data_IF_847313766883
#
_entry.id   IF_847313766883
#
_cell.length_a   1.000
_cell.length_b   1.000
_cell.length_c   1.000
_cell.angle_alpha   90.00
_cell.angle_beta   90.00
_cell.angle_gamma   90.00
#
_symmetry.space_group_name_H-M   'P 1'
#
loop_
_entity.id
_entity.type
_entity.pdbx_description
1 polymer ?
#
# COMPACT_ATOMS: atom_id res chain seq x y z
N UNK A 1 -18.97 34.78 16.12
CA UNK A 1 -19.52 33.98 15.08
C UNK A 1 -20.70 33.22 15.99
N UNK A 2 -21.60 33.14 15.40
CA UNK A 2 -22.73 32.16 15.92
C UNK A 2 -23.89 31.52 15.05
N UNK A 3 -23.82 30.21 15.80
CA UNK A 3 -24.47 29.18 15.40
C UNK A 3 -26.00 29.31 15.61
N UNK A 4 -26.81 29.66 14.24
CA UNK A 4 -28.27 29.80 14.47
C UNK A 4 -29.14 28.69 14.09
N UNK A 5 -28.40 27.49 13.48
CA UNK A 5 -29.32 26.18 13.68
C UNK A 5 -28.41 24.82 13.11
N UNK A 6 -28.91 23.99 13.54
CA UNK A 6 -27.88 22.41 13.46
C UNK A 6 -29.14 21.36 13.29
N UNK A 7 -29.24 20.98 11.93
CA UNK A 7 -30.05 19.67 11.44
C UNK A 7 -29.32 18.54 11.62
N UNK A 8 -29.98 17.35 11.79
CA UNK A 8 -29.17 16.54 11.65
C UNK A 8 -30.38 15.40 11.13
N UNK A 9 -29.88 14.80 10.09
CA UNK A 9 -30.60 14.20 9.18
C UNK A 9 -29.68 13.02 8.32
N UNK A 10 -29.67 11.97 8.31
CA UNK A 10 -29.07 10.45 7.28
C UNK A 10 -27.40 10.68 7.23
N UNK A 11 -27.00 10.75 8.66
CA UNK A 11 -25.47 10.73 8.70
C UNK A 11 -25.15 11.86 8.35
N UNK A 12 -24.89 13.14 8.41
CA UNK A 12 -24.94 14.78 8.26
C UNK A 12 -25.54 15.26 9.22
N UNK A 13 -24.80 16.59 9.20
CA UNK A 13 -25.34 17.74 9.69
C UNK A 13 -25.06 19.08 8.76
N UNK A 14 -26.24 19.72 8.99
CA UNK A 14 -26.37 21.05 8.34
C UNK A 14 -26.15 21.71 9.18
N UNK A 15 -25.15 22.78 9.24
CA UNK A 15 -24.72 24.07 10.32
C UNK A 15 -24.89 24.97 9.30
N UNK A 16 -25.72 25.98 9.96
CA UNK A 16 -26.10 27.27 10.22
C UNK A 16 -25.26 28.23 10.59
N UNK A 17 -24.13 28.87 10.03
CA UNK A 17 -23.53 29.90 11.23
C UNK A 17 -23.64 31.18 10.73
N UNK A 18 -23.74 32.04 11.61
CA UNK A 18 -23.77 33.49 11.05
C UNK A 18 -22.42 34.29 11.47
N UNK A 19 -21.77 34.62 10.48
CA UNK A 19 -20.43 35.55 11.07
C UNK A 19 -20.52 37.04 11.07
N UNK A 20 -20.75 37.65 12.13
CA UNK A 20 -20.50 39.28 12.39
C UNK A 20 -20.32 40.37 11.37
N UNK A 21 -20.53 41.25 11.33
CA UNK A 21 -20.13 42.23 9.96
C UNK A 21 -18.24 42.34 10.71
N UNK A 22 -18.08 42.50 11.64
CA UNK A 22 -16.64 42.82 12.28
C UNK A 22 -16.11 41.73 11.47
N UNK A 23 -15.99 40.86 12.33
CA UNK A 23 -15.09 39.52 11.54
C UNK A 23 -15.20 39.39 10.13
N UNK A 24 -16.31 39.54 9.61
CA UNK A 24 -16.24 39.43 8.53
C UNK A 24 -15.50 40.83 7.69
N UNK A 25 -15.55 41.83 7.84
CA UNK A 25 -14.99 42.81 7.63
C UNK A 25 -13.09 42.48 7.56
N UNK A 26 -13.12 41.76 8.60
CA UNK A 26 -11.23 41.77 8.85
C UNK A 26 -11.13 40.74 8.22
N UNK A 27 -12.18 39.54 7.84
CA UNK A 27 -11.01 38.38 6.90
C UNK A 27 -11.40 39.13 5.46
N UNK A 28 -12.72 39.55 4.78
CA UNK A 28 -12.09 40.50 3.82
C UNK A 28 -11.03 41.39 3.56
N UNK A 29 -10.48 42.12 4.52
CA UNK A 29 -9.40 43.17 4.44
C UNK A 29 -7.98 41.75 4.11
N UNK A 30 -7.87 40.82 4.93
CA UNK A 30 -7.08 39.94 4.87
C UNK A 30 -7.03 39.34 3.22
N UNK A 31 -8.05 38.78 3.01
CA UNK A 31 -8.18 38.77 1.28
C UNK A 31 -7.74 39.65 0.36
N UNK A 32 -8.88 40.86 0.61
CA UNK A 32 -8.10 41.91 -0.42
C UNK A 32 -6.39 42.08 0.43
N UNK A 33 -6.13 42.36 1.05
CA UNK A 33 -4.07 42.15 1.32
C UNK A 33 -3.73 40.96 0.75
N UNK A 34 -4.14 39.91 0.73
CA UNK A 34 -3.73 38.95 -0.05
C UNK A 34 -3.59 38.97 -1.65
N UNK A 35 -4.78 39.03 -2.30
CA UNK A 35 -5.05 39.18 -3.64
C UNK A 35 -4.67 40.46 -4.75
N UNK A 36 -4.22 41.62 -3.80
CA UNK A 36 -4.03 42.94 -4.14
C UNK A 36 -2.84 43.38 -5.29
N UNK A 37 -1.70 42.37 -5.03
CA UNK A 37 -0.95 42.32 -5.70
C UNK A 37 -0.83 41.91 -7.18
N UNK A 38 -1.98 41.30 -7.42
CA UNK A 38 -1.85 40.59 -8.68
C UNK A 38 -3.74 41.20 -9.63
N UNK A 39 -3.75 42.39 -9.04
CA UNK A 39 -5.06 42.81 -9.21
C UNK A 39 -4.16 44.20 -9.95
N UNK A 40 -5.24 44.71 -10.94
CA UNK A 40 -4.68 45.24 -11.95
C UNK A 40 -5.78 46.42 -11.84
N UNK A 41 -5.89 47.76 -11.51
CA UNK A 41 -7.02 49.10 -11.86
C UNK A 41 -6.81 49.94 -12.43
N UNK A 42 -7.22 50.37 -13.46
CA UNK A 42 -7.17 51.52 -14.42
C UNK A 42 -6.47 52.94 -13.27
N UNK A 43 -5.67 53.57 -13.58
CA UNK A 43 -5.79 54.59 -13.03
C UNK A 43 -4.93 54.47 -11.30
N UNK A 44 -4.54 53.42 -11.11
CA UNK A 44 -3.21 52.92 -9.82
C UNK A 44 -2.20 52.36 -10.05
N UNK A 45 -1.02 51.93 -9.55
CA UNK A 45 -0.18 51.38 -9.58
C UNK A 45 -0.70 49.60 -9.36
N UNK A 46 -0.13 49.04 -9.78
CA UNK A 46 -0.16 47.55 -9.62
C UNK A 46 -0.62 47.28 -7.83
N UNK A 47 -1.58 46.56 -7.21
CA UNK A 47 -1.25 46.41 -5.88
C UNK A 47 -1.32 47.64 -4.66
N UNK A 48 -2.09 48.93 -5.71
CA UNK A 48 -1.93 50.48 -4.38
C UNK A 48 -3.45 50.73 -4.60
N UNK A 49 -4.27 49.99 -5.76
CA UNK A 49 -5.57 50.40 -5.41
C UNK A 49 -6.47 50.18 -4.30
N UNK A 50 -7.21 51.00 -3.47
CA UNK A 50 -8.10 50.61 -2.42
C UNK A 50 -9.14 49.89 -2.30
N UNK A 51 -9.26 48.87 -1.54
CA UNK A 51 -10.07 47.73 -1.38
C UNK A 51 -11.70 48.29 -1.95
N UNK A 52 -12.22 49.46 -2.05
CA UNK A 52 -13.51 49.55 -2.12
C UNK A 52 -13.24 50.34 -3.56
N UNK A 53 -12.65 50.70 -3.95
CA UNK A 53 -11.87 50.82 -5.69
C UNK A 53 -12.10 49.45 -6.17
N UNK A 54 -11.47 48.42 -6.07
CA UNK A 54 -11.93 47.36 -6.60
C UNK A 54 -12.78 46.37 -6.15
N UNK A 55 -13.85 46.57 -5.09
CA UNK A 55 -15.01 46.55 -4.87
C UNK A 55 -15.94 47.33 -6.10
N UNK A 56 -16.02 47.95 -6.17
CA UNK A 56 -16.63 49.02 -6.77
C UNK A 56 -16.15 48.36 -8.70
N UNK A 57 -15.29 48.04 -8.69
CA UNK A 57 -14.65 47.52 -10.48
C UNK A 57 -14.72 46.04 -10.59
N UNK A 58 -14.95 45.47 -9.84
CA UNK A 58 -14.94 43.68 -9.88
C UNK A 58 -16.18 43.58 -9.27
N UNK A 59 -17.03 44.32 -8.15
CA UNK A 59 -17.62 43.77 -7.80
C UNK A 59 -18.08 43.68 -6.44
N UNK A 60 -19.09 43.66 -5.77
CA UNK A 60 -18.75 43.82 -3.94
C UNK A 60 -18.53 42.67 -3.29
N UNK A 61 -18.75 41.47 -3.96
CA UNK A 61 -18.17 40.79 -3.41
C UNK A 61 -17.34 39.56 -4.15
N UNK A 62 -16.34 40.17 -4.98
CA UNK A 62 -14.87 40.04 -5.33
C UNK A 62 -13.92 38.87 -4.24
N UNK A 63 -13.96 39.50 -2.96
CA UNK A 63 -13.22 38.71 -1.81
C UNK A 63 -13.83 38.10 -0.74
N UNK A 64 -15.49 37.79 -1.56
CA UNK A 64 -16.01 36.91 -0.46
C UNK A 64 -15.65 35.58 0.25
N UNK A 65 -15.19 35.07 -1.45
CA UNK A 65 -14.75 33.54 -1.24
C UNK A 65 -13.56 33.33 -0.69
N UNK A 66 -12.77 34.41 -0.97
CA UNK A 66 -11.07 34.54 0.13
C UNK A 66 -11.50 34.65 1.22
N UNK A 67 -12.52 35.79 1.71
CA UNK A 67 -12.45 35.78 2.64
C UNK A 67 -13.06 34.52 3.59
N UNK A 68 -13.99 33.94 2.95
CA UNK A 68 -14.94 32.90 3.52
C UNK A 68 -13.65 31.94 4.00
N UNK A 69 -12.74 31.32 3.03
CA UNK A 69 -11.60 30.79 3.36
C UNK A 69 -10.86 30.99 4.13
N UNK A 70 -10.43 32.25 4.49
CA UNK A 70 -9.56 32.08 5.49
C UNK A 70 -10.09 32.30 6.56
N UNK A 71 -11.24 32.78 7.21
CA UNK A 71 -12.03 32.36 8.14
C UNK A 71 -12.63 30.90 8.37
N UNK A 72 -13.00 30.36 7.68
CA UNK A 72 -13.56 29.05 8.17
C UNK A 72 -13.06 27.85 8.59
N UNK A 73 -11.99 27.31 8.19
CA UNK A 73 -11.04 26.43 9.87
C UNK A 73 -11.66 27.14 11.22
N UNK A 74 -11.98 28.38 11.82
CA UNK A 74 -11.43 28.89 12.83
C UNK A 74 -13.42 28.72 13.38
N UNK A 75 -14.15 29.33 12.47
CA UNK A 75 -15.14 29.20 12.45
C UNK A 75 -16.31 28.08 12.67
N UNK A 76 -15.36 27.38 11.80
CA UNK A 76 -15.73 25.62 11.76
C UNK A 76 -16.03 24.93 13.03
N UNK A 77 -14.07 24.79 13.25
CA UNK A 77 -14.04 24.35 14.76
C UNK A 77 -14.65 24.80 15.90
N UNK A 78 -15.09 26.24 16.07
CA UNK A 78 -15.72 26.96 17.11
C UNK A 78 -16.91 26.42 16.98
N UNK A 79 -17.99 25.95 15.65
CA UNK A 79 -19.40 25.37 15.67
C UNK A 79 -19.19 24.32 15.75
N UNK A 80 -18.41 23.15 15.60
CA UNK A 80 -19.18 21.71 15.96
C UNK A 80 -18.23 21.64 17.12
N UNK A 81 -17.61 22.16 18.09
CA UNK A 81 -17.03 22.09 19.99
C UNK A 81 -18.46 22.54 20.21
N UNK A 82 -18.95 23.54 20.21
CA UNK A 82 -20.38 24.06 20.83
C UNK A 82 -21.53 23.48 20.79
N UNK A 83 -21.52 22.64 19.62
CA UNK A 83 -22.96 21.93 19.09
C UNK A 83 -21.69 20.06 19.85
N UNK A 84 -20.90 20.02 19.97
CA UNK A 84 -20.44 18.67 20.28
C UNK A 84 -20.29 17.55 19.30
N UNK A 85 -20.34 18.13 17.41
CA UNK A 85 -20.34 17.15 16.81
C UNK A 85 -19.37 16.49 16.87
N UNK A 86 -19.31 15.29 16.59
CA UNK A 86 -18.17 14.22 15.83
C UNK A 86 -18.07 13.93 14.37
N UNK A 87 -17.69 14.90 13.73
CA UNK A 87 -17.72 14.77 12.82
C UNK A 87 -16.49 14.53 11.84
N UNK A 88 -16.59 13.97 10.71
CA UNK A 88 -15.75 13.43 9.64
C UNK A 88 -15.75 13.69 8.26
N UNK A 89 -14.64 13.88 7.27
CA UNK A 89 -14.55 14.18 6.00
C UNK A 89 -14.12 15.63 6.29
N UNK A 90 -13.85 16.23 4.82
CA UNK A 90 -14.19 17.65 4.57
C UNK A 90 -15.58 18.28 4.42
N UNK A 91 -15.83 19.24 5.40
CA UNK A 91 -16.74 20.13 5.74
C UNK A 91 -17.05 20.99 3.98
N UNK A 92 -18.62 20.57 3.55
CA UNK A 92 -18.88 22.11 2.13
C UNK A 92 -19.37 22.83 2.75
N UNK A 93 -19.22 24.41 2.24
CA UNK A 93 -20.39 25.25 2.17
C UNK A 93 -21.03 25.08 0.95
N UNK A 94 -22.48 24.72 1.44
CA UNK A 94 -23.66 24.91 -0.16
C UNK A 94 -24.20 26.10 -0.06
N UNK A 95 -24.07 27.02 0.67
CA UNK A 95 -25.01 28.28 0.85
C UNK A 95 -24.01 29.41 1.23
N UNK A 96 -23.67 30.65 0.69
CA UNK A 96 -23.58 31.73 1.22
C UNK A 96 -24.09 32.70 0.92
N UNK A 97 -24.81 33.54 2.02
CA UNK A 97 -25.99 34.45 2.08
C UNK A 97 -25.48 35.59 2.82
N UNK A 98 -25.96 36.90 2.09
CA UNK A 98 -25.88 38.21 3.64
C UNK A 98 -26.45 38.20 4.58
N UNK A 99 -25.64 38.43 5.56
CA UNK A 99 -26.76 38.57 6.92
C UNK A 99 -26.90 39.63 7.13
N UNK A 100 -28.04 40.11 7.90
CA UNK A 100 -28.97 41.34 8.51
C UNK A 100 -27.94 42.24 8.51
N UNK A 101 -27.07 42.17 9.23
CA UNK A 101 -26.22 43.18 10.36
C UNK A 101 -25.06 43.36 9.01
N UNK A 102 -25.27 43.12 7.72
CA UNK A 102 -24.07 43.24 6.94
C UNK A 102 -22.74 42.60 6.97
N UNK A 103 -22.95 41.13 7.77
CA UNK A 103 -22.08 40.27 8.13
C UNK A 103 -22.06 38.57 6.73
N UNK A 104 -22.26 37.45 6.97
CA UNK A 104 -22.75 36.48 6.16
C UNK A 104 -22.84 35.24 7.15
N UNK A 105 -23.76 34.81 6.24
CA UNK A 105 -24.45 33.33 6.92
C UNK A 105 -24.06 32.30 5.92
N UNK A 106 -23.55 31.27 6.38
CA UNK A 106 -22.70 30.03 6.21
C UNK A 106 -23.65 29.05 6.38
N UNK A 107 -23.78 28.05 5.24
CA UNK A 107 -24.47 26.83 5.80
C UNK A 107 -23.67 25.73 5.03
N UNK A 108 -23.52 25.04 6.14
CA UNK A 108 -22.15 23.82 5.68
C UNK A 108 -22.79 22.88 6.15
N UNK A 109 -22.56 22.38 5.10
CA UNK A 109 -22.70 20.58 5.30
C UNK A 109 -21.31 19.75 5.92
N UNK A 110 -21.64 19.20 6.58
CA UNK A 110 -20.43 17.72 6.71
C UNK A 110 -21.00 16.53 7.64
N UNK A 111 -19.96 15.23 6.71
CA UNK A 111 -20.75 14.16 7.44
C UNK A 111 -20.24 13.84 8.60
N UNK A 112 -21.21 13.20 9.66
CA UNK A 112 -21.10 12.90 11.29
C UNK A 112 -20.49 11.33 11.37
N UNK A 113 -19.85 11.24 12.25
CA UNK A 113 -18.99 9.55 12.58
C UNK A 113 -20.18 8.90 12.50
N UNK A 114 -20.26 7.80 12.03
CA UNK A 114 -21.86 7.09 12.28
C UNK A 114 -22.40 6.69 13.30
N UNK A 115 -23.40 6.48 13.64
CA UNK A 115 -23.91 5.44 14.78
C UNK A 115 -23.43 4.09 14.18
N UNK A 116 -23.46 3.40 15.65
CA UNK A 116 -23.15 1.88 15.34
C UNK A 116 -23.79 1.27 16.48
N UNK A 117 -24.40 0.17 15.72
CA UNK A 117 -24.79 -0.84 16.85
C UNK A 117 -24.44 -2.16 16.45
N UNK A 118 -23.51 -2.21 17.72
CA UNK A 118 -22.64 -3.78 18.01
C UNK A 118 -23.55 -5.28 17.83
N UNK A 119 -23.31 -5.84 16.74
CA UNK A 119 -23.88 -7.40 16.85
C UNK A 119 -22.98 -8.10 18.04
N UNK A 120 -23.07 -9.29 17.46
CA UNK A 120 -22.02 -10.69 17.85
C UNK A 120 -20.54 -10.39 17.41
N UNK A 121 -19.58 -9.79 18.25
CA UNK A 121 -18.88 -9.66 18.44
C UNK A 121 -17.49 -10.15 18.75
N UNK A 122 -18.23 -11.55 19.93
CA UNK A 122 -17.42 -12.80 20.66
C UNK A 122 -18.00 -13.86 20.44
N UNK A 123 -16.96 -14.96 20.84
CA UNK A 123 -17.30 -16.18 20.03
C UNK A 123 -17.31 -16.34 18.99
N UNK A 124 -17.28 -15.87 18.29
CA UNK A 124 -17.38 -15.95 16.33
C UNK A 124 -16.75 -17.63 16.18
N UNK A 125 -16.94 -18.36 15.56
CA UNK A 125 -16.75 -19.47 14.80
C UNK A 125 -15.50 -18.87 13.60
N UNK A 126 -14.18 -18.92 13.69
CA UNK A 126 -13.27 -18.55 12.69
C UNK A 126 -12.50 -19.35 12.08
N UNK A 127 -12.09 -19.35 10.73
CA UNK A 127 -11.12 -20.81 10.49
C UNK A 127 -10.45 -20.50 10.40
N UNK A 128 -9.23 -21.43 11.06
CA UNK A 128 -7.98 -21.11 11.40
C UNK A 128 -6.90 -22.50 11.17
N UNK A 129 -6.08 -22.09 9.92
CA UNK A 129 -4.91 -23.22 9.33
C UNK A 129 -4.14 -23.75 10.42
N UNK A 130 -3.76 -24.92 10.23
CA UNK A 130 -3.09 -25.99 10.80
C UNK A 130 -1.71 -25.22 10.21
N UNK A 131 -0.82 -25.00 11.10
CA UNK A 131 1.14 -24.86 11.12
C UNK A 131 1.39 -26.19 11.14
N UNK A 132 1.46 -26.64 9.73
CA UNK A 132 2.27 -27.89 9.55
C UNK A 132 3.56 -27.17 8.10
N UNK A 133 4.81 -27.92 8.99
CA UNK A 133 5.98 -27.53 7.48
C UNK A 133 6.26 -29.12 7.36
N UNK A 134 6.73 -29.18 5.88
CA UNK A 134 6.76 -30.51 5.75
C UNK A 134 8.13 -30.66 5.18
N UNK A 135 8.65 -31.83 5.47
CA UNK A 135 10.11 -31.76 4.83
C UNK A 135 10.72 -31.15 3.57
N UNK A 136 9.83 -31.88 2.43
CA UNK A 136 10.12 -31.28 1.08
C UNK A 136 10.52 -29.72 1.45
N UNK A 137 9.61 -29.09 2.36
CA UNK A 137 9.77 -27.62 2.48
C UNK A 137 10.96 -27.00 2.71
N UNK A 138 11.55 -27.77 3.80
CA UNK A 138 12.58 -27.92 4.50
C UNK A 138 14.07 -28.37 3.61
N UNK A 139 13.63 -28.93 2.67
CA UNK A 139 14.74 -29.69 1.61
C UNK A 139 14.63 -28.50 0.46
N UNK A 140 13.58 -27.93 0.12
CA UNK A 140 13.94 -27.04 -0.71
C UNK A 140 14.42 -25.78 -0.51
N UNK A 141 14.50 -25.13 0.68
CA UNK A 141 14.74 -24.36 1.80
C UNK A 141 16.42 -24.38 0.82
N UNK A 142 17.01 -25.57 1.77
CA UNK A 142 18.17 -26.51 1.61
C UNK A 142 18.52 -25.84 -0.13
N UNK A 143 17.99 -26.50 -1.02
CA UNK A 143 18.28 -26.36 -2.09
C UNK A 143 18.70 -25.10 -2.70
N UNK A 144 17.79 -24.59 -2.58
CA UNK A 144 17.96 -22.75 -2.59
C UNK A 144 19.17 -21.86 -2.02
N UNK A 145 19.37 -22.60 -0.43
CA UNK A 145 20.50 -22.28 -0.17
C UNK A 145 22.12 -22.55 -1.04
N UNK A 146 21.99 -23.95 -1.53
CA UNK A 146 23.00 -24.87 -1.94
C UNK A 146 23.11 -24.04 -3.33
N UNK A 147 22.11 -23.23 -4.02
CA UNK A 147 22.31 -22.99 -5.62
C UNK A 147 23.01 -21.36 -5.49
N UNK A 148 22.45 -21.07 -4.11
CA UNK A 148 23.18 -19.46 -3.56
C UNK A 148 24.34 -19.30 -3.23
N UNK A 149 24.87 -20.61 -2.83
CA UNK A 149 26.28 -20.90 -2.34
C UNK A 149 27.16 -21.52 -3.78
N UNK A 150 26.43 -21.92 -4.86
CA UNK A 150 26.90 -22.76 -6.09
C UNK A 150 28.21 -21.86 -6.08
N UNK A 151 29.63 -22.40 -7.24
CA UNK A 151 30.68 -21.55 -7.55
C UNK A 151 30.43 -22.33 -9.13
N UNK A 152 30.89 -21.02 -9.60
CA UNK A 152 30.76 -21.50 -11.20
C UNK A 152 32.17 -21.36 -11.39
N UNK A 153 32.71 -22.23 -12.30
CA UNK A 153 34.00 -23.05 -12.75
C UNK A 153 34.15 -22.95 -14.50
N UNK A 154 34.72 -22.51 -15.25
CA UNK A 154 35.33 -22.88 -16.86
C UNK A 154 35.47 -24.15 -16.63
N UNK A 155 35.16 -25.09 -17.88
CA UNK A 155 35.60 -26.30 -18.01
C UNK A 155 35.65 -26.58 -19.77
N UNK A 156 36.65 -27.18 -19.68
CA UNK A 156 37.02 -27.63 -20.95
C UNK A 156 36.38 -29.14 -21.78
N UNK A 157 34.81 -28.91 -21.58
CA UNK A 157 34.49 -30.11 -21.76
C UNK A 157 33.12 -29.79 -22.31
N UNK A 158 32.21 -30.71 -23.09
CA UNK A 158 30.80 -30.38 -23.97
C UNK A 158 29.80 -30.03 -22.90
N UNK A 159 29.09 -28.83 -22.96
CA UNK A 159 28.03 -28.43 -22.52
C UNK A 159 27.21 -29.83 -22.18
N UNK A 160 27.10 -30.12 -20.69
CA UNK A 160 25.54 -30.44 -19.99
C UNK A 160 25.03 -29.80 -19.97
N UNK A 161 23.26 -30.12 -19.66
CA UNK A 161 22.39 -29.88 -18.95
C UNK A 161 22.54 -29.33 -17.30
N UNK A 162 22.27 -27.57 -16.80
CA UNK A 162 22.56 -27.54 -16.22
C UNK A 162 23.46 -26.66 -15.84
N UNK A 163 24.29 -26.34 -17.04
CA UNK A 163 25.72 -25.62 -17.36
C UNK A 163 25.31 -24.25 -17.69
N UNK A 164 26.31 -23.77 -17.26
CA UNK A 164 25.92 -21.77 -18.23
C UNK A 164 26.96 -21.94 -19.28
N UNK A 165 26.55 -21.97 -20.55
CA UNK A 165 27.35 -21.02 -21.77
C UNK A 165 27.38 -19.45 -21.78
N UNK A 166 28.69 -18.91 -21.99
CA UNK A 166 28.57 -18.47 -22.43
C UNK A 166 28.47 -18.08 -24.45
N UNK A 167 27.57 -17.16 -25.06
CA UNK A 167 27.92 -17.39 -26.64
C UNK A 167 27.12 -15.84 -26.98
N UNK A 168 27.66 -16.15 -28.43
CA UNK A 168 27.37 -15.13 -29.38
C UNK A 168 25.65 -15.65 -29.83
N UNK A 169 24.85 -14.86 -30.27
CA UNK A 169 23.81 -15.57 -30.90
C UNK A 169 23.09 -14.43 -32.36
N UNK A 170 22.70 -15.00 -33.42
CA UNK A 170 22.21 -14.07 -34.49
C UNK A 170 21.16 -15.14 -35.15
N UNK A 171 19.49 -14.41 -34.67
CA UNK A 171 18.94 -15.12 -35.66
C UNK A 171 18.23 -14.43 -36.54
N UNK A 172 17.64 -16.02 -37.35
CA UNK A 172 17.49 -14.84 -39.03
C UNK A 172 16.23 -15.80 -39.20
N UNK A 173 14.99 -14.77 -39.73
CA UNK A 173 13.61 -15.67 -40.41
C UNK A 173 13.79 -15.86 -41.74
N UNK A 174 14.17 -16.33 -42.56
CA UNK A 174 14.14 -16.81 -43.56
C UNK A 174 15.31 -16.33 -44.38
N UNK A 175 16.05 -16.10 -43.68
CA UNK A 175 18.07 -15.62 -44.33
C UNK A 175 18.04 -14.01 -43.52
N UNK A 176 16.79 -13.50 -43.31
CA UNK A 176 17.09 -11.75 -43.00
C UNK A 176 16.98 -11.69 -41.26
N UNK A 177 18.27 -11.18 -40.94
CA UNK A 177 18.36 -11.12 -39.73
C UNK A 177 16.99 -10.17 -38.82
N UNK A 178 16.28 -10.54 -37.52
CA UNK A 178 15.27 -10.31 -36.84
C UNK A 178 15.48 -9.16 -35.43
N UNK A 179 15.40 -7.91 -35.54
CA UNK A 179 15.46 -6.99 -34.31
C UNK A 179 15.22 -7.78 -33.17
N UNK A 180 16.09 -7.54 -31.99
CA UNK A 180 16.15 -8.06 -31.02
C UNK A 180 16.40 -9.56 -30.78
N UNK A 181 16.84 -10.32 -32.18
CA UNK A 181 17.25 -11.58 -32.03
C UNK A 181 18.77 -11.72 -32.06
N UNK A 182 19.70 -10.97 -31.55
CA UNK A 182 21.14 -10.96 -31.94
C UNK A 182 21.41 -10.48 -29.99
N UNK A 183 22.37 -11.56 -29.52
CA UNK A 183 23.68 -10.69 -28.25
C UNK A 183 24.67 -11.41 -28.74
N UNK A 184 25.07 -10.69 -28.31
CA UNK A 184 27.06 -10.98 -27.82
C UNK A 184 27.21 -11.45 -26.34
N UNK A 185 27.97 -12.59 -26.02
CA UNK A 185 28.36 -12.61 -24.51
C UNK A 185 27.44 -12.84 -23.48
N UNK A 186 26.02 -13.38 -24.14
CA UNK A 186 25.35 -13.96 -23.47
C UNK A 186 25.37 -14.86 -22.59
N UNK A 187 25.13 -14.87 -21.32
CA UNK A 187 25.07 -15.57 -20.38
C UNK A 187 23.66 -16.68 -20.01
N UNK A 188 23.48 -17.93 -20.69
CA UNK A 188 22.03 -19.34 -20.67
C UNK A 188 22.94 -20.18 -19.78
N UNK A 189 21.92 -20.60 -19.13
CA UNK A 189 21.55 -21.68 -17.96
C UNK A 189 20.67 -22.12 -19.32
N UNK A 190 21.92 -23.74 -19.31
CA UNK A 190 21.06 -24.54 -20.40
C UNK A 190 20.28 -25.57 -18.96
N UNK A 191 18.63 -25.55 -19.75
CA UNK A 191 17.82 -26.17 -19.02
C UNK A 191 17.23 -25.53 -17.81
N UNK A 192 17.43 -23.89 -17.91
CA UNK A 192 16.45 -23.16 -17.88
C UNK A 192 15.09 -22.74 -18.33
N UNK A 193 14.96 -23.20 -19.37
CA UNK A 193 13.49 -23.09 -20.38
C UNK A 193 13.29 -21.36 -20.38
N UNK A 194 14.15 -20.29 -20.27
CA UNK A 194 14.25 -19.30 -20.57
C UNK A 194 14.26 -18.50 -22.08
N UNK A 195 14.84 -19.53 -23.00
CA UNK A 195 14.87 -19.55 -24.87
C UNK A 195 13.50 -20.26 -24.95
N UNK A 196 13.42 -20.25 -26.43
CA UNK A 196 12.19 -21.09 -26.93
C UNK A 196 12.68 -22.16 -27.39
N UNK A 197 11.85 -23.01 -27.32
CA UNK A 197 11.78 -24.41 -26.74
C UNK A 197 12.60 -24.94 -28.26
N UNK A 198 13.55 -26.24 -27.61
CA UNK A 198 14.66 -26.86 -28.43
C UNK A 198 15.97 -25.50 -28.82
N UNK A 199 16.42 -24.41 -28.30
CA UNK A 199 17.36 -24.14 -28.33
C UNK A 199 18.26 -24.57 -27.36
N UNK A 200 17.79 -24.62 -26.17
CA UNK A 200 18.77 -24.80 -25.35
C UNK A 200 18.96 -26.52 -25.41
N UNK A 201 18.62 -27.46 -25.87
CA UNK A 201 18.65 -28.77 -25.71
C UNK A 201 19.69 -29.03 -26.92
N UNK A 202 19.61 -27.91 -28.01
CA UNK A 202 20.49 -27.77 -29.03
C UNK A 202 21.99 -27.63 -28.81
N UNK A 203 21.97 -26.59 -27.83
CA UNK A 203 23.61 -26.30 -27.31
C UNK A 203 24.01 -27.56 -26.55
N UNK A 204 23.30 -28.67 -26.03
CA UNK A 204 23.98 -29.49 -25.27
C UNK A 204 24.80 -30.16 -26.58
N UNK A 205 26.33 -30.63 -25.34
CA UNK A 205 27.19 -31.35 -26.64
C UNK A 205 28.39 -30.18 -26.94
N UNK A 206 27.87 -29.06 -27.33
CA UNK A 206 28.73 -28.20 -27.28
C UNK A 206 30.07 -27.92 -26.96
N UNK A 207 31.10 -27.31 -27.71
CA UNK A 207 32.26 -26.96 -26.63
C UNK A 207 32.78 -25.52 -26.79
N UNK A 208 33.47 -25.31 -26.19
CA UNK A 208 33.77 -23.68 -26.38
C UNK A 208 34.71 -23.77 -27.49
N UNK A 209 34.10 -22.39 -28.16
CA UNK A 209 34.47 -22.33 -29.65
C UNK A 209 34.41 -22.88 -30.57
N UNK A 210 32.96 -23.63 -30.54
CA UNK A 210 32.22 -24.62 -31.34
C UNK A 210 30.88 -23.37 -32.33
N UNK A 211 30.80 -23.36 -33.25
CA UNK A 211 29.68 -22.62 -33.53
C UNK A 211 28.15 -23.43 -34.58
N UNK A 212 27.03 -23.59 -34.44
CA UNK A 212 26.18 -24.10 -34.92
C UNK A 212 24.98 -23.38 -35.12
N UNK A 213 24.26 -23.73 -36.20
CA UNK A 213 23.21 -23.45 -36.74
C UNK A 213 21.54 -24.49 -35.88
N UNK A 214 21.21 -23.21 -35.06
CA UNK A 214 19.92 -23.84 -33.98
C UNK A 214 18.68 -23.26 -34.83
N UNK A 215 18.13 -24.39 -35.47
CA UNK A 215 16.25 -24.20 -35.85
C UNK A 215 15.30 -24.81 -35.19
N UNK A 216 14.75 -23.79 -34.87
CA UNK A 216 13.42 -23.66 -33.67
C UNK A 216 12.47 -22.79 -34.39
N UNK A 217 11.36 -23.08 -33.51
CA UNK A 217 9.94 -22.92 -34.01
C UNK A 217 9.85 -22.02 -33.08
N UNK A 218 8.75 -20.77 -33.16
CA UNK A 218 8.23 -19.78 -31.83
C UNK A 218 6.80 -20.24 -31.59
N UNK A 219 7.06 -20.40 -30.25
CA UNK A 219 5.33 -20.67 -29.81
C UNK A 219 4.33 -19.82 -30.76
N UNK A 220 3.22 -20.12 -30.46
CA UNK A 220 2.16 -19.50 -31.01
C UNK A 220 1.58 -18.43 -30.27
N UNK A 221 2.01 -17.90 -29.02
CA UNK A 221 2.16 -17.12 -28.00
C UNK A 221 2.90 -16.22 -27.91
N UNK A 222 3.67 -16.20 -28.92
CA UNK A 222 4.94 -15.09 -28.77
C UNK A 222 3.98 -13.75 -29.92
N UNK A 223 5.31 -12.55 -29.92
CA UNK A 223 4.84 -11.48 -30.86
C UNK A 223 4.39 -11.95 -31.95
N UNK A 224 3.47 -10.91 -32.73
CA UNK A 224 2.34 -11.23 -33.67
C UNK A 224 3.50 -11.73 -35.21
N UNK A 225 4.62 -11.28 -34.95
CA UNK A 225 5.54 -11.11 -35.67
C UNK A 225 6.58 -12.38 -36.07
N UNK A 226 6.47 -13.01 -34.95
CA UNK A 226 7.81 -14.72 -35.13
C UNK A 226 6.70 -15.60 -34.41
N UNK A 227 5.40 -15.53 -33.89
CA UNK A 227 4.50 -16.24 -33.60
C UNK A 227 4.47 -17.04 -34.44
N UNK A 228 4.63 -18.59 -34.44
CA UNK A 228 4.65 -20.17 -34.75
C UNK A 228 5.30 -19.94 -35.62
N UNK A 229 6.39 -18.66 -36.40
CA UNK A 229 7.97 -18.98 -37.36
C UNK A 229 9.01 -19.67 -37.48
N UNK A 230 9.39 -20.73 -37.97
CA UNK A 230 10.39 -21.43 -38.08
C UNK A 230 11.74 -20.34 -38.30
N UNK A 231 12.87 -20.22 -36.87
CA UNK A 231 13.80 -19.57 -37.55
C UNK A 231 14.92 -20.21 -37.22
N UNK A 232 16.20 -19.70 -37.94
CA UNK A 232 17.17 -20.33 -37.43
C UNK A 232 18.31 -19.29 -36.57
N UNK A 233 19.38 -19.73 -35.41
CA UNK A 233 19.88 -19.13 -35.03
C UNK A 233 21.42 -19.43 -35.08
N UNK A 234 22.09 -18.52 -35.55
CA UNK A 234 23.96 -18.90 -35.67
C UNK A 234 24.42 -18.45 -33.96
N UNK A 235 24.75 -19.73 -33.83
CA UNK A 235 25.20 -19.14 -32.18
C UNK A 235 26.96 -20.05 -32.14
N UNK A 236 27.78 -18.78 -31.51
CA UNK A 236 28.79 -19.35 -31.42
C UNK A 236 29.41 -19.52 -29.32
N UNK A 237 29.73 -20.41 -29.06
CA UNK A 237 29.96 -20.84 -27.19
C UNK A 237 31.28 -20.43 -27.54
N UNK A 238 31.79 -19.31 -27.07
CA UNK A 238 32.60 -18.78 -25.98
C UNK A 238 33.30 -19.37 -24.49
N UNK A 239 32.72 -19.98 -24.01
CA UNK A 239 32.84 -20.43 -22.22
C UNK A 239 31.67 -21.68 -21.74
N UNK A 240 31.92 -22.50 -21.78
CA UNK A 240 31.34 -23.77 -20.55
C UNK A 240 31.20 -23.44 -19.84
N UNK A 241 30.64 -23.56 -18.75
CA UNK A 241 30.61 -22.77 -17.42
C UNK A 241 29.96 -23.79 -16.52
N UNK A 242 30.67 -24.78 -15.60
CA UNK A 242 29.50 -25.90 -14.55
C UNK A 242 29.68 -24.88 -13.53
N UNK A 243 28.36 -24.70 -13.05
CA UNK A 243 27.38 -24.99 -11.88
C UNK A 243 27.86 -25.72 -10.86
N UNK A 244 29.16 -25.85 -10.04
CA UNK A 244 29.06 -26.42 -8.61
C UNK A 244 28.34 -26.41 -7.15
N UNK A 245 27.10 -26.97 -7.54
CA UNK A 245 26.49 -27.10 -6.21
C UNK A 245 27.01 -27.81 -5.13
N UNK A 246 27.12 -27.29 -3.98
CA UNK A 246 28.37 -28.04 -2.94
C UNK A 246 27.10 -28.88 -2.62
N UNK A 247 27.52 -30.27 -2.14
CA UNK A 247 27.15 -31.33 -1.31
C UNK A 247 26.00 -30.63 0.03
N UNK A 248 24.96 -31.26 0.31
CA UNK A 248 24.17 -30.99 1.32
C UNK A 248 24.75 -31.95 2.28
N UNK A 249 25.88 -31.71 3.19
CA UNK A 249 26.61 -31.99 4.24
C UNK A 249 26.94 -31.36 5.75
N UNK A 250 27.68 -31.54 6.78
CA UNK A 250 27.61 -30.86 7.60
C UNK A 250 29.11 -29.44 7.24
N UNK A 251 29.63 -29.79 6.31
CA UNK A 251 30.73 -29.02 5.70
C UNK A 251 30.23 -27.33 5.61
N UNK A 252 29.00 -28.23 4.06
CA UNK A 252 27.89 -27.12 3.87
C UNK A 252 27.13 -26.15 5.13
N UNK A 253 26.53 -26.82 5.79
CA UNK A 253 26.05 -26.14 7.24
C UNK A 253 26.52 -24.99 7.59
N UNK A 254 28.15 -25.35 8.12
CA UNK A 254 29.35 -24.26 8.56
C UNK A 254 29.11 -23.25 7.67
N UNK A 255 29.44 -23.83 5.95
CA UNK A 255 29.99 -22.48 5.15
C UNK A 255 28.53 -21.86 5.18
N UNK A 256 27.15 -21.97 5.22
CA UNK A 256 26.08 -20.94 4.83
C UNK A 256 25.53 -20.60 6.23
N UNK A 257 25.84 -21.00 7.40
CA UNK A 257 25.05 -20.69 8.52
C UNK A 257 26.32 -20.94 9.66
N UNK A 258 25.59 -20.36 11.00
CA UNK A 258 26.44 -20.94 12.37
C UNK A 258 26.11 -22.13 13.23
N UNK A 259 25.74 -23.10 12.24
CA UNK A 259 25.79 -24.50 12.90
C UNK A 259 26.71 -25.58 12.36
N UNK A 260 27.05 -26.57 12.96
CA UNK A 260 28.12 -26.94 12.77
C UNK A 260 27.77 -28.79 12.03
N UNK A 261 25.91 -29.08 12.10
CA UNK A 261 26.09 -30.03 11.45
C UNK A 261 24.18 -29.66 10.51
N UNK A 262 24.42 -30.15 9.43
CA UNK A 262 23.61 -30.06 8.71
C UNK A 262 21.70 -30.48 8.97
N UNK A 263 21.84 -31.87 10.21
CA UNK A 263 20.18 -31.61 11.14
C UNK A 263 20.60 -30.54 12.20
N UNK A 264 21.09 -29.74 12.46
CA UNK A 264 20.83 -28.48 13.12
C UNK A 264 20.39 -27.37 12.06
N UNK A 265 20.96 -27.35 10.96
CA UNK A 265 20.49 -26.58 10.10
C UNK A 265 19.04 -27.14 9.48
N UNK A 266 18.61 -27.71 9.36
CA UNK A 266 17.18 -28.60 9.32
C UNK A 266 16.24 -27.93 10.47
N UNK A 267 16.68 -28.14 11.61
CA UNK A 267 16.01 -28.18 12.31
C UNK A 267 15.29 -26.74 12.86
N UNK A 268 16.47 -25.99 12.53
CA UNK A 268 16.42 -23.88 12.77
C UNK A 268 15.57 -23.51 11.11
N UNK A 269 15.49 -24.29 10.04
CA UNK A 269 14.87 -24.25 8.90
C UNK A 269 13.46 -24.19 9.00
N UNK A 270 13.14 -25.41 9.72
CA UNK A 270 11.81 -25.86 10.31
C UNK A 270 11.19 -24.84 11.10
N UNK A 271 11.98 -24.56 12.23
CA UNK A 271 12.06 -23.89 13.56
C UNK A 271 11.64 -22.27 12.79
N UNK A 272 12.21 -22.22 12.08
CA UNK A 272 12.01 -20.29 11.71
C UNK A 272 10.26 -20.66 10.49
N UNK A 273 10.43 -21.33 9.89
CA UNK A 273 9.21 -21.78 9.18
C UNK A 273 7.75 -21.94 9.61
N UNK A 274 8.09 -22.48 10.62
CA UNK A 274 6.81 -22.56 11.62
C UNK A 274 6.45 -21.37 12.63
N UNK A 275 7.12 -21.02 12.47
CA UNK A 275 7.23 -19.34 13.48
C UNK A 275 6.70 -18.73 12.76
N UNK A 276 7.05 -18.40 11.42
CA UNK A 276 7.05 -17.80 10.16
C UNK A 276 5.58 -17.59 9.52
N UNK A 277 4.88 -19.19 9.55
CA UNK A 277 3.23 -19.56 9.35
C UNK A 277 3.10 -19.62 10.20
N UNK A 278 3.21 -20.15 11.80
CA UNK A 278 2.35 -19.35 12.90
C UNK A 278 2.16 -18.21 13.21
N UNK A 279 2.66 -17.26 12.57
CA UNK A 279 2.29 -15.49 12.79
C UNK A 279 1.49 -15.47 11.75
N UNK A 280 1.54 -16.21 10.31
CA UNK A 280 0.46 -15.38 9.38
C UNK A 280 -0.61 -16.13 9.51
N UNK A 281 -0.56 -17.49 10.32
CA UNK A 281 -1.91 -18.15 10.58
C UNK A 281 -2.65 -17.33 11.73
N UNK A 282 -1.81 -16.57 12.83
CA UNK A 282 -2.60 -16.07 13.65
C UNK A 282 -3.07 -14.41 13.04
N UNK A 283 -2.08 -13.87 12.48
CA UNK A 283 -2.42 -12.82 11.55
C UNK A 283 -3.64 -12.50 10.85
N UNK A 284 -3.66 -13.99 9.87
CA UNK A 284 -5.21 -14.23 8.87
C UNK A 284 -6.07 -14.19 9.77
N UNK A 285 -6.46 -15.82 11.24
CA UNK A 285 -7.11 -15.64 12.52
C UNK A 285 -7.79 -14.40 12.78
N UNK A 286 -6.75 -13.54 13.16
CA UNK A 286 -7.32 -12.05 14.07
C UNK A 286 -7.99 -11.10 12.77
N UNK A 287 -7.38 -11.17 11.44
CA UNK A 287 -7.97 -10.27 10.60
C UNK A 287 -9.32 -11.10 10.22
N UNK A 288 -9.90 -12.17 9.96
CA UNK A 288 -11.42 -13.28 9.69
C UNK A 288 -11.91 -13.20 10.81
N UNK A 289 -11.25 -13.19 12.40
CA UNK A 289 -12.36 -12.41 13.70
C UNK A 289 -13.05 -11.16 13.67
N UNK A 290 -12.07 -10.10 13.38
CA UNK A 290 -12.74 -8.53 13.24
C UNK A 290 -13.38 -8.28 12.37
N UNK A 291 -13.28 -9.16 10.69
CA UNK A 291 -13.79 -8.79 9.42
C UNK A 291 -15.56 -9.47 9.80
N UNK A 292 -15.83 -10.34 10.33
CA UNK A 292 -16.79 -11.22 10.97
C UNK A 292 -17.85 -10.40 11.56
N UNK A 293 -16.53 -9.66 12.81
CA UNK A 293 -17.56 -9.18 14.11
C UNK A 293 -17.84 -7.68 13.52
N UNK A 294 -16.96 -7.21 12.00
CA UNK A 294 -17.55 -6.04 11.33
C UNK A 294 -18.71 -6.26 10.68
N UNK A 295 -18.85 -7.81 9.50
CA UNK A 295 -20.13 -8.36 8.91
C UNK A 295 -21.23 -8.27 10.06
N UNK A 296 -21.07 -8.35 11.43
CA UNK A 296 -22.51 -8.68 12.24
C UNK A 296 -22.64 -6.94 12.84
N UNK A 297 -22.11 -5.81 12.61
CA UNK A 297 -22.42 -5.00 12.98
C UNK A 297 -23.36 -4.03 11.96
N UNK A 298 -23.82 -3.24 12.59
CA UNK A 298 -24.91 -2.20 11.57
C UNK A 298 -24.41 -0.88 12.06
N UNK A 299 -23.82 -0.16 10.84
CA UNK A 299 -23.70 0.91 10.43
C UNK A 299 -23.57 1.49 9.19
N UNK A 300 -23.88 3.01 8.86
CA UNK A 300 -23.75 3.63 7.87
C UNK A 300 -22.69 4.35 7.38
N UNK A 301 -21.84 3.56 7.16
CA UNK A 301 -20.64 3.96 6.60
C UNK A 301 -20.75 5.46 5.84
N UNK A 302 -20.12 6.96 5.99
CA UNK A 302 -20.09 7.91 5.43
C UNK A 302 -19.06 7.75 4.22
N UNK A 303 -19.31 8.04 3.14
CA UNK A 303 -18.44 8.38 1.71
C UNK A 303 -17.39 8.78 1.95
N UNK A 304 -17.24 9.86 2.87
CA UNK A 304 -16.27 10.39 2.75
C UNK A 304 -14.85 10.01 3.52
N UNK A 305 -15.48 8.93 4.92
CA UNK A 305 -14.67 8.28 5.48
C UNK A 305 -13.83 7.60 4.36
N UNK A 306 -14.72 6.90 3.65
CA UNK A 306 -13.99 5.54 2.59
C UNK A 306 -13.01 6.35 1.68
N UNK A 307 -13.43 7.57 1.38
CA UNK A 307 -12.58 8.24 0.38
C UNK A 307 -11.06 8.70 0.76
N UNK A 308 -11.63 9.35 2.24
CA UNK A 308 -10.11 9.62 3.08
C UNK A 308 -9.51 7.95 3.13
N UNK A 309 -9.59 7.22 3.35
CA UNK A 309 -9.43 6.06 3.60
C UNK A 309 -8.63 5.57 2.40
N UNK A 310 -9.05 5.84 0.81
CA UNK A 310 -8.35 5.56 -0.28
C UNK A 310 -7.18 6.32 -0.75
N UNK A 311 -7.56 7.55 -0.14
CA UNK A 311 -6.13 8.55 -0.42
C UNK A 311 -4.90 8.20 0.76
N UNK A 312 -5.52 7.76 1.59
CA UNK A 312 -4.34 7.07 2.56
C UNK A 312 -3.49 6.09 1.96
N UNK A 313 -4.65 5.05 1.33
CA UNK A 313 -3.71 3.85 0.51
C UNK A 313 -3.47 4.16 -0.37
N UNK A 314 -3.58 5.26 -1.53
CA UNK A 314 -2.82 5.57 -2.32
C UNK A 314 -1.43 6.53 -2.10
N UNK A 315 -1.39 7.13 -0.98
CA UNK A 315 -0.05 7.93 -0.22
C UNK A 315 0.63 6.62 0.14
N UNK A 316 0.27 5.60 0.64
CA UNK A 316 1.27 4.64 1.24
C UNK A 316 1.93 4.14 -0.18
N UNK A 317 0.54 3.64 -1.26
CA UNK A 317 1.22 2.64 -2.49
C UNK A 317 2.25 3.62 -2.81
N UNK A 318 1.92 5.05 -3.43
CA UNK A 318 3.05 5.65 -3.58
C UNK A 318 4.15 5.89 -3.13
N UNK A 319 4.39 5.68 -2.18
CA UNK A 319 5.75 5.78 -1.03
C UNK A 319 6.52 4.50 -1.56
N UNK A 320 5.61 3.30 -1.25
CA UNK A 320 6.28 2.25 -1.80
C UNK A 320 6.70 1.81 -3.32
N UNK A 321 5.81 2.58 -4.01
CA UNK A 321 6.40 2.63 -5.65
C UNK A 321 7.83 3.88 -5.66
N UNK A 322 7.58 4.20 -5.00
CA UNK A 322 8.61 5.64 -4.93
C UNK A 322 9.97 4.94 -4.60
N UNK A 323 10.33 4.22 -3.40
CA UNK A 323 11.25 3.70 -2.85
C UNK A 323 11.90 2.60 -3.89
N UNK A 324 11.32 1.90 -5.16
CA UNK A 324 11.18 0.60 -6.47
C UNK A 324 11.75 1.60 -7.43
N UNK A 325 11.34 3.38 -7.13
CA UNK A 325 11.81 4.19 -8.36
C UNK A 325 10.98 4.41 -9.13
N UNK A 326 9.88 4.13 -8.51
CA UNK A 326 8.34 4.20 -10.43
C UNK A 326 7.82 5.20 -9.07
N UNK A 327 6.81 6.34 -9.98
CA UNK A 327 5.99 7.03 -9.74
C UNK A 327 4.52 6.15 -10.06
N UNK A 328 3.40 6.78 -8.89
CA UNK A 328 1.93 6.18 -9.10
C UNK A 328 1.51 6.82 -10.44
N UNK A 329 1.70 7.80 -11.33
CA UNK A 329 1.04 7.80 -12.35
C UNK A 329 1.91 6.67 -13.70
N UNK A 330 2.54 6.71 -13.54
CA UNK A 330 3.64 5.76 -14.40
C UNK A 330 3.05 4.30 -14.41
N UNK A 331 3.17 3.62 -13.22
CA UNK A 331 2.53 2.40 -12.42
C UNK A 331 0.74 2.35 -13.05
N UNK A 332 -0.25 3.05 -12.59
CA UNK A 332 -1.44 3.76 -13.36
C UNK A 332 -1.49 3.07 -15.14
N UNK A 333 -0.79 3.95 -15.32
CA UNK A 333 -0.81 3.84 -17.38
C UNK A 333 -0.48 2.55 -17.70
N UNK A 334 1.10 1.71 -16.58
CA UNK A 334 1.31 0.37 -17.12
C UNK A 334 0.29 -0.44 -17.33
N UNK A 335 -0.72 -0.27 -16.10
CA UNK A 335 -1.63 -1.34 -16.18
C UNK A 335 -2.66 -0.79 -16.89
N UNK A 336 -3.03 -0.07 -17.36
CA UNK A 336 -3.94 0.65 -18.82
C UNK A 336 -4.78 0.91 -18.09
N UNK A 337 -4.86 2.07 -16.89
CA UNK A 337 -5.93 2.70 -16.75
C UNK A 337 -5.30 3.87 -16.45
N UNK A 338 -6.04 5.20 -15.73
CA UNK A 338 -6.17 6.20 -14.92
C UNK A 338 -5.86 6.12 -13.88
N UNK A 339 -5.56 6.96 -13.29
CA UNK A 339 -5.56 7.41 -11.20
C UNK A 339 -7.10 7.18 -10.77
N UNK A 340 -8.19 7.33 -11.87
CA UNK A 340 -9.51 6.65 -10.92
C UNK A 340 -9.87 5.86 -10.86
N UNK A 341 -9.47 5.01 -12.16
CA UNK A 341 -8.99 2.99 -11.91
C UNK A 341 -8.74 2.46 -11.19
N UNK A 342 -7.63 3.36 -10.39
CA UNK A 342 -6.48 2.97 -9.67
C UNK A 342 -7.42 2.99 -7.88
N UNK A 343 -7.85 4.59 -8.06
CA UNK A 343 -8.71 4.63 -6.71
C UNK A 343 -9.91 4.04 -6.48
N UNK A 344 -10.91 3.31 -7.75
CA UNK A 344 -11.59 2.84 -7.77
C UNK A 344 -11.95 0.98 -7.48
N UNK A 345 -10.23 0.77 -7.67
CA UNK A 345 -9.89 -0.83 -7.71
C UNK A 345 -9.57 -0.68 -6.03
N UNK A 346 -8.54 0.38 -5.24
CA UNK A 346 -8.50 0.69 -3.74
C UNK A 346 -9.90 0.53 -3.24
N UNK A 347 -10.94 0.84 -3.29
CA UNK A 347 -12.35 0.88 -2.35
C UNK A 347 -13.00 -0.22 -1.79
N UNK A 348 -12.86 -1.38 -2.33
CA UNK A 348 -13.37 -2.17 -1.61
C UNK A 348 -12.89 -2.74 0.18
N UNK A 349 -10.89 -2.31 -0.66
CA UNK A 349 -10.22 -2.48 0.16
C UNK A 349 -10.42 -1.79 1.79
N UNK A 350 -10.70 -0.36 1.05
CA UNK A 350 -10.68 0.90 2.04
C UNK A 350 -12.11 1.06 2.78
N UNK A 351 -13.11 0.05 2.06
CA UNK A 351 -14.64 0.61 2.90
C UNK A 351 -14.42 -0.74 3.86
N UNK A 352 -13.50 -2.03 4.13
CA UNK A 352 -13.49 -3.31 4.76
C UNK A 352 -12.71 -2.55 5.84
N UNK A 353 -11.14 -1.53 5.83
CA UNK A 353 -10.57 -0.85 6.59
C UNK A 353 -11.40 0.11 7.51
N UNK A 354 -12.20 0.72 6.97
CA UNK A 354 -12.78 1.51 7.78
C UNK A 354 -14.29 1.07 8.54
N UNK A 355 -14.48 0.05 8.32
CA UNK A 355 -15.63 -0.97 8.71
C UNK A 355 -14.93 -1.31 10.17
N UNK A 356 -14.41 -1.66 9.54
CA UNK A 356 -12.81 -2.86 10.80
C UNK A 356 -12.59 -1.26 11.91
N UNK A 357 -11.87 -0.85 11.79
CA UNK A 357 -11.85 0.86 12.31
C UNK A 357 -13.12 1.32 13.04
N UNK A 358 -14.21 1.30 12.28
CA UNK A 358 -15.83 1.93 13.13
C UNK A 358 -16.02 0.69 14.22
N UNK A 359 -15.85 -0.57 13.80
CA UNK A 359 -16.38 -1.78 14.64
C UNK A 359 -15.32 -1.47 16.13
N UNK A 360 -14.17 -1.00 15.57
CA UNK A 360 -12.94 -1.42 16.99
C UNK A 360 -13.21 -0.10 17.86
N UNK A 361 -13.77 1.37 17.35
CA UNK A 361 -13.84 1.73 18.10
C UNK A 361 -14.75 1.83 18.85
N UNK A 362 -16.16 1.32 18.57
CA UNK A 362 -16.84 1.32 19.50
C UNK A 362 -16.82 -0.07 20.27
N UNK A 363 -15.98 -1.21 19.92
CA UNK A 363 -15.98 -2.10 21.33
C UNK A 363 -15.10 -1.68 22.23
N UNK A 364 -14.35 -0.98 21.84
CA UNK A 364 -13.09 0.30 22.85
C UNK A 364 -14.19 1.06 23.55
N UNK A 365 -15.24 1.62 23.37
CA UNK A 365 -16.08 2.35 24.46
C UNK A 365 -17.11 1.36 24.54
N UNK A 366 -17.73 0.63 24.09
CA UNK A 366 -18.43 -0.66 24.79
C UNK A 366 -18.07 -1.48 26.15
N UNK A 367 -16.76 -1.84 25.94
CA UNK A 367 -15.99 -2.49 26.86
C UNK A 367 -14.86 -1.67 27.73
N UNK A 368 -15.22 -0.55 27.42
CA UNK A 368 -14.52 0.81 28.50
C UNK A 368 -12.49 0.13 28.40
N UNK A 369 -12.22 -0.27 27.44
CA UNK A 369 -11.14 -0.26 27.38
C UNK A 369 -10.02 1.23 27.21
N UNK A 370 -9.50 1.13 28.81
CA UNK A 370 -8.55 2.11 28.52
C UNK A 370 -7.06 2.01 29.04
N UNK A 371 -6.30 2.53 28.59
CA UNK A 371 -4.53 2.37 28.32
C UNK A 371 -4.00 3.23 29.92
N UNK A 372 -3.26 2.76 30.28
CA UNK A 372 -2.31 3.11 31.47
C UNK A 372 -1.82 3.57 30.63
N UNK A 373 -1.12 4.78 31.73
CA UNK A 373 0.22 6.08 31.38
C UNK A 373 1.46 4.72 31.43
N UNK A 374 1.37 3.61 32.25
CA UNK A 374 2.80 2.56 32.29
C UNK A 374 2.75 1.87 30.93
N UNK A 375 1.21 1.56 30.37
CA UNK A 375 1.50 0.68 29.33
C UNK A 375 2.10 1.80 28.05
N UNK A 376 1.66 2.69 27.80
CA UNK A 376 2.22 3.74 27.06
C UNK A 376 3.51 4.16 26.88
N UNK A 377 4.25 4.03 28.13
CA UNK A 377 5.88 4.20 28.30
C UNK A 377 6.58 2.99 28.55
N UNK A 378 5.85 1.70 28.30
CA UNK A 378 5.97 0.32 27.80
C UNK A 378 6.18 0.44 26.25
N UNK A 379 5.44 0.94 25.36
CA UNK A 379 5.16 0.76 24.06
C UNK A 379 6.14 1.74 23.61
N UNK A 380 6.32 3.24 24.15
CA UNK A 380 7.41 4.09 23.46
C UNK A 380 8.76 3.49 23.85
N UNK A 381 9.59 2.68 24.70
CA UNK A 381 10.55 2.27 25.14
C UNK A 381 10.89 1.13 24.18
N UNK A 382 9.75 -0.01 23.74
CA UNK A 382 9.77 -0.58 23.04
C UNK A 382 9.91 -0.02 21.62
N UNK A 383 9.24 1.01 20.96
CA UNK A 383 9.80 1.60 19.97
C UNK A 383 10.92 2.31 19.59
N UNK A 384 11.30 2.64 21.44
CA UNK A 384 12.98 3.34 21.01
C UNK A 384 13.87 2.49 20.73
N UNK A 385 13.83 1.16 21.54
CA UNK A 385 14.63 0.20 21.13
C UNK A 385 14.66 -0.19 19.76
N UNK A 386 13.50 -0.87 19.57
CA UNK A 386 13.38 -0.77 17.42
C UNK A 386 13.95 0.03 17.06
N UNK A 387 13.85 1.18 17.10
CA UNK A 387 14.83 2.16 15.87
C UNK A 387 15.59 2.59 16.38
N UNK A 388 16.26 2.28 17.62
CA UNK A 388 17.45 2.62 18.23
C UNK A 388 17.32 4.28 18.65
N UNK A 389 16.23 4.79 18.68
CA UNK A 389 16.24 6.56 19.53
C UNK A 389 16.35 6.12 20.33
N UNK A 390 15.77 7.77 21.08
CA UNK A 390 15.25 8.02 22.13
C UNK A 390 14.28 8.14 22.80
N UNK A 391 13.69 7.76 23.31
CA UNK A 391 12.11 7.52 24.15
C UNK A 391 11.84 9.22 23.82
N UNK A 392 12.32 10.00 24.33
CA UNK A 392 11.83 11.41 24.24
C UNK A 392 11.61 12.01 22.66
N UNK A 393 12.19 11.34 22.17
CA UNK A 393 11.93 11.55 20.16
C UNK A 393 10.72 10.89 19.96
N UNK A 394 10.52 9.71 20.57
CA UNK A 394 9.73 8.59 20.09
C UNK A 394 8.62 9.27 20.41
N UNK A 395 7.82 9.82 21.66
CA UNK A 395 7.09 10.23 22.17
C UNK A 395 6.52 11.74 21.69
N UNK A 396 7.81 11.99 20.98
CA UNK A 396 7.15 13.64 20.68
C UNK A 396 6.55 13.44 18.93
N UNK A 397 7.24 12.52 18.53
CA UNK A 397 6.67 11.62 16.79
C UNK A 397 5.14 11.26 16.99
N UNK A 398 5.57 10.44 17.83
CA UNK A 398 4.22 9.79 18.02
C UNK A 398 2.54 10.41 18.26
N UNK A 399 3.01 11.47 19.63
CA UNK A 399 2.28 12.02 20.39
C UNK A 399 1.63 10.94 20.99
N UNK A 400 1.18 11.44 22.42
CA UNK A 400 0.78 10.45 23.37
C UNK A 400 -0.69 9.60 23.12
N UNK A 401 -1.73 10.63 23.01
CA UNK A 401 -3.09 10.39 22.77
C UNK A 401 -3.09 9.32 21.62
N UNK A 402 -2.74 9.61 20.43
CA UNK A 402 -2.19 8.56 19.06
C UNK A 402 -2.33 7.18 19.52
N UNK A 403 -1.08 7.69 20.05
CA UNK A 403 -0.55 5.97 20.62
C UNK A 403 -1.85 5.35 21.89
N UNK A 404 -2.43 6.01 22.80
CA UNK A 404 -3.47 5.46 23.69
C UNK A 404 -4.28 5.48 22.80
N UNK A 405 -4.78 5.35 21.57
CA UNK A 405 -5.72 5.47 21.01
C UNK A 405 -5.41 4.02 20.08
N UNK A 406 -4.16 3.76 19.37
CA UNK A 406 -3.57 2.82 18.92
C UNK A 406 -3.88 1.18 19.92
N UNK A 407 -3.32 1.73 20.68
CA UNK A 407 -2.98 0.43 22.26
C UNK A 407 -4.61 0.05 22.52
N UNK A 408 -5.34 0.87 22.80
CA UNK A 408 -6.88 0.79 23.25
C UNK A 408 -7.83 -0.33 21.89
N UNK A 409 -7.44 -0.01 20.75
CA UNK A 409 -7.61 -0.57 19.28
C UNK A 409 -6.76 -1.77 19.32
N UNK A 410 -5.44 -2.00 19.91
CA UNK A 410 -5.13 -3.22 19.67
C UNK A 410 -5.29 -3.71 20.72
N UNK A 411 -6.01 -3.63 22.33
CA UNK A 411 -6.92 -4.32 23.05
C UNK A 411 -8.44 -5.03 22.80
N UNK A 412 -9.10 -3.92 21.86
CA UNK A 412 -10.40 -4.61 21.26
C UNK A 412 -10.27 -5.54 20.30
N UNK A 413 -9.08 -5.44 19.64
CA UNK A 413 -9.01 -6.72 18.62
C UNK A 413 -8.37 -8.02 19.35
N UNK A 414 -7.47 -7.54 20.35
CA UNK A 414 -7.41 -9.24 21.16
C UNK A 414 -8.58 -10.09 21.85
N UNK A 415 -9.23 -8.60 22.09
CA UNK A 415 -10.51 -8.96 22.73
C UNK A 415 -11.45 -10.03 21.62
N UNK A 416 -11.84 -9.53 20.54
CA UNK A 416 -12.41 -10.12 19.51
C UNK A 416 -11.70 -11.66 19.36
N UNK A 417 -10.35 -11.66 19.24
CA UNK A 417 -9.63 -12.71 18.87
C UNK A 417 -9.55 -13.74 19.76
N UNK A 418 -9.40 -13.44 20.99
CA UNK A 418 -9.32 -14.32 22.48
C UNK A 418 -10.39 -15.01 22.41
N UNK A 419 -11.95 -14.00 22.32
CA UNK A 419 -13.03 -15.20 22.50
C UNK A 419 -13.78 -15.62 21.65
N UNK A 420 -12.94 -15.79 19.92
CA UNK A 420 -13.51 -16.05 18.89
C UNK A 420 -12.64 -18.49 19.04
N UNK A 421 -13.35 -18.80 18.38
CA UNK A 421 -13.57 -20.35 18.46
C UNK A 421 -13.12 -20.19 16.65
N UNK A 422 -11.94 -20.91 16.70
CA UNK A 422 -11.17 -21.95 15.71
C UNK A 422 -11.96 -22.75 15.41
N UNK A 423 -12.41 -22.67 14.15
CA UNK A 423 -13.19 -23.91 13.51
C UNK A 423 -12.03 -24.29 11.81
N UNK A 424 -11.73 -25.65 11.65
CA UNK A 424 -11.04 -25.72 10.18
C UNK A 424 -11.45 -25.44 9.35
N UNK A 425 -10.31 -25.01 8.52
CA UNK A 425 -10.59 -24.26 7.51
C UNK A 425 -10.97 -25.25 6.56
N UNK A 426 -12.14 -25.17 6.01
CA UNK A 426 -13.13 -25.73 4.43
C UNK A 426 -12.24 -26.23 3.35
N UNK A 427 -12.47 -27.54 3.19
CA UNK A 427 -11.45 -28.62 1.93
C UNK A 427 -11.59 -27.50 0.69
N UNK A 428 -12.61 -26.67 0.53
CA UNK A 428 -12.70 -25.85 -0.72
C UNK A 428 -11.35 -24.64 -0.96
N UNK A 429 -10.97 -24.07 0.22
CA UNK A 429 -9.90 -23.13 0.21
C UNK A 429 -8.64 -23.43 -0.31
N UNK A 430 -8.18 -24.55 -0.32
CA UNK A 430 -6.83 -24.47 -0.96
C UNK A 430 -6.64 -25.19 -2.67
N UNK A 431 -7.38 -24.98 -3.22
CA UNK A 431 -6.92 -25.25 -4.75
C UNK A 431 -6.92 -23.55 -5.04
N UNK A 432 -6.52 -22.33 -4.56
CA UNK A 432 -6.34 -21.22 -4.79
C UNK A 432 -5.25 -20.74 -4.98
N UNK A 433 -3.98 -21.49 -4.66
CA UNK A 433 -2.53 -21.23 -4.63
C UNK A 433 -2.04 -21.68 -4.96
N UNK A 434 -1.93 -22.52 -6.51
CA UNK A 434 -1.27 -22.86 -7.37
C UNK A 434 -0.45 -21.97 -8.50
#
# INVERSE_FOLDING_TARGET
MNVKSTEKAAGKATIVIEVEKAEFDAALTKAYNKARKDIFVPGFRKGKAPRKVVEGMYGAKVFYEDAVNEIFPEIYEQAISAQALKVVGMPSVTKLDDGEDGGVVLTVETDLYPEVTLGDYKGLEVPKAEVNVTDDEVEAELDRMAERNSRIETVDRPAQEGDTVILDFEGFDNGVAFEGGKAEGYSLKLGSHSFVPGFEEALVGLSAGDEKDVDVTFPENYTPELAGKPVVFKCKIHEVKETQTPEKDDEFAKDVSEFDTLDALRADIRTKRENERREAVERAFESAAVEKAAANMTCEIPASMVEEQVDKNLEQFAYQLQMNGMKLEDYAKMMGGDMNALRSSMRPMAETTVRNNVLLAAVVEAENLTVSDEEVEAEIQKLAEQYSMEADKVRAAVGVESLKADLATRKAVALIKDSAVATAVPETAEKTEE
#
